data_IF_815802969360
#
_entry.id   IF_815802969360
#
_cell.length_a   1.000
_cell.length_b   1.000
_cell.length_c   1.000
_cell.angle_alpha   90.00
_cell.angle_beta   90.00
_cell.angle_gamma   90.00
#
_symmetry.space_group_name_H-M   'P 1'
#
loop_
_entity.id
_entity.type
_entity.pdbx_description
1 polymer ?
#
# COMPACT_ATOMS: atom_id res chain seq x y z
N UNK A 1 26.97 16.27 -17.61
CA UNK A 1 26.16 14.70 -17.04
C UNK A 1 26.29 13.36 -17.98
N UNK A 2 27.27 12.72 -17.68
CA UNK A 2 27.32 11.58 -18.65
C UNK A 2 26.07 10.36 -18.28
N UNK A 3 24.75 10.67 -19.24
CA UNK A 3 23.77 9.44 -19.08
C UNK A 3 24.06 7.99 -18.16
N UNK A 4 24.08 7.51 -16.86
CA UNK A 4 24.36 6.41 -16.91
C UNK A 4 23.79 5.57 -17.67
N UNK A 5 23.61 4.31 -18.45
CA UNK A 5 23.20 3.47 -18.78
C UNK A 5 21.85 2.98 -18.31
N UNK A 6 21.13 2.86 -19.06
CA UNK A 6 19.67 1.83 -18.39
C UNK A 6 20.27 0.57 -17.80
N UNK A 7 19.49 -0.19 -16.59
CA UNK A 7 19.38 -1.27 -16.64
C UNK A 7 19.03 -2.47 -17.68
N UNK A 8 19.74 -3.36 -17.94
CA UNK A 8 19.19 -3.83 -18.65
C UNK A 8 17.55 -4.66 -18.46
N UNK A 9 16.52 -5.16 -18.75
CA UNK A 9 15.24 -5.31 -18.90
C UNK A 9 15.44 -6.58 -18.28
N UNK A 10 14.59 -6.81 -16.87
CA UNK A 10 14.32 -8.76 -16.45
C UNK A 10 13.90 -9.18 -17.72
N UNK A 11 13.85 -10.31 -17.82
CA UNK A 11 13.56 -11.40 -18.66
C UNK A 11 12.14 -12.44 -17.92
N UNK A 12 11.46 -12.68 -18.19
CA UNK A 12 10.56 -13.65 -17.67
C UNK A 12 11.36 -15.23 -18.21
N UNK A 13 11.57 -15.78 -17.12
CA UNK A 13 12.15 -16.96 -16.95
C UNK A 13 13.46 -17.34 -16.06
N UNK A 14 13.87 -15.67 -16.05
CA UNK A 14 15.36 -15.95 -14.97
C UNK A 14 15.33 -16.19 -13.49
N UNK A 15 14.16 -16.31 -13.08
CA UNK A 15 14.03 -16.49 -11.49
C UNK A 15 14.42 -14.97 -10.90
N UNK A 16 14.93 -13.80 -11.50
CA UNK A 16 15.46 -12.82 -10.77
C UNK A 16 13.52 -12.54 -10.58
N UNK A 17 12.48 -12.20 -11.56
CA UNK A 17 11.59 -11.23 -11.26
C UNK A 17 10.81 -12.51 -9.86
N UNK A 18 10.73 -13.42 -9.75
CA UNK A 18 10.57 -14.48 -8.45
C UNK A 18 10.74 -13.89 -7.18
N UNK A 19 11.98 -13.45 -7.51
CA UNK A 19 13.51 -13.10 -6.31
C UNK A 19 12.54 -11.52 -5.75
N UNK A 20 12.52 -10.80 -6.59
CA UNK A 20 12.11 -9.59 -6.40
C UNK A 20 10.78 -10.00 -6.17
N UNK A 21 9.62 -10.53 -6.36
CA UNK A 21 8.43 -10.50 -5.60
C UNK A 21 8.27 -11.61 -4.24
N UNK A 22 9.36 -12.57 -4.39
CA UNK A 22 9.29 -12.81 -2.93
C UNK A 22 9.91 -11.92 -1.94
N UNK A 23 10.71 -10.83 -2.05
CA UNK A 23 11.49 -9.55 -1.42
C UNK A 23 10.10 -8.92 -0.91
N UNK A 24 9.19 -8.53 -2.04
CA UNK A 24 8.32 -7.40 -2.29
C UNK A 24 7.20 -7.93 -0.91
N UNK A 25 6.77 -9.13 -1.46
CA UNK A 25 5.64 -10.06 -0.53
C UNK A 25 5.49 -10.36 1.22
N UNK A 26 7.35 -10.78 0.97
CA UNK A 26 8.02 -11.12 2.65
C UNK A 26 8.03 -9.61 3.24
N UNK A 27 8.78 -8.45 3.13
CA UNK A 27 8.32 -6.70 3.22
C UNK A 27 7.06 -6.76 3.97
N UNK A 28 5.76 -7.16 2.67
CA UNK A 28 4.60 -6.39 3.10
C UNK A 28 4.21 -7.11 4.40
N UNK A 29 4.35 -8.68 4.64
CA UNK A 29 4.10 -9.73 5.68
C UNK A 29 4.41 -9.75 6.70
N UNK A 30 6.20 -8.77 6.66
CA UNK A 30 6.52 -8.43 8.30
C UNK A 30 6.16 -7.16 8.42
N UNK A 31 5.84 -6.78 7.54
CA UNK A 31 5.02 -5.00 7.45
C UNK A 31 3.97 -5.33 8.55
N UNK A 32 2.81 -6.15 8.34
CA UNK A 32 1.79 -6.67 8.60
C UNK A 32 1.68 -6.99 9.98
N UNK A 33 2.83 -8.28 10.06
CA UNK A 33 2.66 -8.49 11.06
C UNK A 33 3.32 -7.41 12.13
N UNK A 34 3.99 -6.64 12.05
CA UNK A 34 4.19 -5.70 12.94
C UNK A 34 2.84 -4.49 13.19
N UNK A 35 2.19 -4.40 12.48
CA UNK A 35 0.62 -3.93 12.90
C UNK A 35 -0.20 -4.78 13.45
N UNK A 36 0.11 -6.05 13.17
CA UNK A 36 -0.63 -6.72 14.82
C UNK A 36 -0.21 -6.61 15.69
N UNK A 37 1.14 -6.44 16.16
CA UNK A 37 1.88 -6.86 17.50
C UNK A 37 1.81 -4.79 18.07
N UNK A 38 1.51 -4.11 17.37
CA UNK A 38 1.44 -2.56 17.39
C UNK A 38 0.06 -1.93 16.93
N UNK A 39 -0.61 -2.08 16.71
CA UNK A 39 -1.96 -1.84 16.25
C UNK A 39 -2.40 -0.27 16.33
N UNK A 40 -2.32 -0.05 17.86
CA UNK A 40 -2.60 1.49 18.36
C UNK A 40 -1.69 1.90 17.65
N UNK A 41 -0.65 2.58 17.03
CA UNK A 41 0.64 2.66 16.61
C UNK A 41 0.38 2.72 14.84
N UNK A 42 0.23 1.93 14.68
CA UNK A 42 0.32 1.44 13.01
C UNK A 42 -0.83 0.73 11.97
N UNK A 43 -1.94 1.32 13.21
CA UNK A 43 -3.24 0.93 12.01
C UNK A 43 -4.25 2.04 12.50
N UNK A 44 -4.98 2.52 11.22
CA UNK A 44 -6.13 3.42 10.90
C UNK A 44 -7.32 2.96 11.70
N UNK A 45 -7.27 3.29 12.73
CA UNK A 45 -9.01 3.53 13.11
C UNK A 45 -10.69 3.13 11.97
N UNK A 46 -10.25 4.29 11.06
CA UNK A 46 -11.00 3.65 10.39
C UNK A 46 -11.02 2.49 9.05
N UNK A 47 -10.13 2.26 9.29
CA UNK A 47 -10.10 0.88 8.48
C UNK A 47 -10.13 -0.29 8.82
N UNK A 48 -9.63 -0.42 10.54
CA UNK A 48 -9.99 -1.79 11.36
C UNK A 48 -11.72 -1.75 11.62
N UNK A 49 -12.40 -0.64 11.77
CA UNK A 49 -14.07 -0.73 10.97
C UNK A 49 -14.60 -1.06 10.39
N UNK A 50 -14.17 -1.54 8.72
CA UNK A 50 -14.23 -1.85 7.50
C UNK A 50 -13.61 -3.18 7.30
N UNK A 51 -12.71 -3.21 7.44
CA UNK A 51 -11.90 -5.11 7.04
C UNK A 51 -11.80 -5.66 8.43
N UNK A 52 -12.03 -6.96 8.45
CA UNK A 52 -12.49 -8.02 9.31
C UNK A 52 -10.81 -8.47 9.89
N UNK A 53 -10.70 -8.78 10.77
CA UNK A 53 -9.24 -8.98 11.11
C UNK A 53 -9.06 -10.37 10.41
N UNK A 54 -9.67 -11.73 10.77
CA UNK A 54 -9.50 -12.90 9.87
C UNK A 54 -9.44 -12.75 8.33
N UNK A 55 -9.98 -11.79 7.60
CA UNK A 55 -9.75 -11.75 6.19
C UNK A 55 -8.38 -11.37 6.16
N UNK A 56 -7.90 -10.27 7.01
CA UNK A 56 -6.35 -9.62 7.27
C UNK A 56 -5.29 -11.15 7.34
N UNK A 57 -5.93 -11.79 8.39
CA UNK A 57 -5.15 -13.16 8.69
C UNK A 57 -4.77 -13.57 7.40
N UNK A 58 -5.93 -14.08 6.97
CA UNK A 58 -5.94 -14.92 5.41
C UNK A 58 -4.76 -14.28 4.52
N UNK A 59 -4.74 -13.14 4.20
CA UNK A 59 -4.18 -12.52 2.88
C UNK A 59 -3.01 -12.47 3.27
N UNK A 60 -2.33 -12.28 4.73
CA UNK A 60 -1.06 -12.22 5.23
C UNK A 60 -0.76 -14.10 4.64
N UNK A 61 -1.45 -14.45 5.15
CA UNK A 61 -0.82 -16.00 5.07
C UNK A 61 -0.80 -16.65 3.59
N UNK A 62 -1.78 -15.82 2.88
CA UNK A 62 -1.52 -16.39 0.98
C UNK A 62 -0.67 -15.48 0.95
N UNK A 63 -0.07 -14.14 1.10
CA UNK A 63 1.42 -13.30 0.91
C UNK A 63 2.52 -14.01 1.33
N UNK A 64 2.57 -14.81 2.78
CA UNK A 64 3.74 -15.40 3.00
C UNK A 64 4.22 -16.47 2.58
N UNK A 65 3.01 -17.82 1.91
CA UNK A 65 2.71 -18.73 1.06
C UNK A 65 3.30 -18.95 -0.53
N UNK A 66 3.11 -17.20 -0.67
CA UNK A 66 3.62 -16.93 -2.32
C UNK A 66 4.84 -16.02 -2.26
N UNK A 67 5.52 -15.51 -1.10
CA UNK A 67 6.48 -15.54 -1.13
C UNK A 67 7.75 -16.47 -1.09
N UNK A 68 7.38 -17.55 -0.45
CA UNK A 68 7.95 -18.46 -0.42
C UNK A 68 7.91 -19.45 -1.85
N UNK A 69 6.67 -19.55 -2.52
CA UNK A 69 6.43 -20.33 -3.65
C UNK A 69 7.44 -19.49 -5.07
N UNK A 70 7.50 -18.39 -4.92
CA UNK A 70 8.47 -17.11 -5.45
C UNK A 70 10.18 -17.19 -5.17
N UNK A 71 10.53 -17.62 -3.66
CA UNK A 71 11.84 -17.68 -3.76
C UNK A 71 12.13 -18.86 -4.21
N UNK A 72 11.47 -20.10 -3.89
CA UNK A 72 11.46 -21.56 -4.26
C UNK A 72 12.00 -21.26 -6.30
N UNK A 73 11.39 -20.86 -6.51
CA UNK A 73 11.08 -20.62 -8.34
C UNK A 73 12.04 -19.91 -8.58
N UNK A 74 12.81 -18.73 -7.07
CA UNK A 74 13.65 -18.05 -7.55
C UNK A 74 15.36 -18.91 -7.62
N UNK A 75 15.47 -19.86 -6.43
CA UNK A 75 16.33 -20.94 -6.64
C UNK A 75 16.59 -21.83 -7.63
N UNK A 76 15.00 -22.03 -8.12
CA UNK A 76 15.22 -23.01 -9.34
C UNK A 76 15.63 -22.56 -10.38
N UNK A 77 15.35 -21.00 -10.73
CA UNK A 77 15.73 -20.49 -12.25
C UNK A 77 16.83 -19.62 -12.13
N UNK A 78 17.40 -18.76 -11.11
CA UNK A 78 17.99 -18.05 -11.59
C UNK A 78 19.50 -18.06 -11.10
N UNK A 79 20.30 -18.82 -11.13
CA UNK A 79 21.20 -19.30 -10.38
C UNK A 79 22.08 -18.35 -9.58
N UNK A 80 21.28 -17.22 -9.09
CA UNK A 80 21.13 -15.96 -8.18
C UNK A 80 20.48 -16.26 -7.03
N UNK A 81 21.12 -17.26 -5.40
CA UNK A 81 20.85 -17.50 -4.72
C UNK A 81 20.23 -16.20 -3.81
N UNK A 82 20.88 -15.12 -4.08
CA UNK A 82 21.00 -14.05 -2.74
C UNK A 82 19.30 -13.15 -2.83
N UNK A 83 18.71 -13.21 -3.58
CA UNK A 83 17.47 -12.62 -3.56
C UNK A 83 16.13 -13.72 -3.18
N UNK A 84 16.49 -14.99 -3.62
CA UNK A 84 15.53 -16.09 -2.97
C UNK A 84 15.58 -16.49 -1.43
N UNK A 85 16.82 -15.81 -1.10
CA UNK A 85 17.55 -15.66 0.33
C UNK A 85 16.64 -14.90 1.00
N UNK A 86 17.19 -13.95 0.95
CA UNK A 86 16.77 -12.56 1.30
C UNK A 86 15.10 -12.46 1.16
N UNK A 87 14.30 -13.09 0.85
CA UNK A 87 12.95 -13.29 0.56
C UNK A 87 12.23 -14.32 2.04
N UNK A 88 12.90 -15.44 1.82
CA UNK A 88 13.18 -16.68 2.62
C UNK A 88 13.10 -16.31 4.21
N UNK A 89 14.46 -15.14 4.18
CA UNK A 89 15.17 -14.83 5.68
C UNK A 89 13.63 -13.74 5.83
N UNK A 90 12.88 -13.06 5.37
CA UNK A 90 12.65 -11.90 5.95
C UNK A 90 10.65 -12.62 6.25
N UNK A 91 10.33 -13.78 5.08
CA UNK A 91 9.31 -14.35 4.86
C UNK A 91 9.02 -15.21 6.64
N UNK A 92 10.21 -15.64 7.23
CA UNK A 92 10.73 -16.57 8.21
C UNK A 92 10.39 -15.53 9.72
N UNK A 93 11.37 -14.30 9.58
CA UNK A 93 11.15 -13.76 10.71
C UNK A 93 9.83 -13.13 10.62
N UNK A 94 8.85 -12.56 9.63
CA UNK A 94 7.40 -13.07 10.04
C UNK A 94 6.88 -13.70 10.78
N UNK A 95 7.29 -14.97 10.45
CA UNK A 95 6.37 -16.23 11.23
C UNK A 95 6.74 -16.46 12.16
N UNK A 96 8.47 -16.28 12.51
CA UNK A 96 8.74 -15.94 14.05
C UNK A 96 8.12 -15.07 14.67
N UNK A 97 7.89 -14.50 14.33
CA UNK A 97 7.31 -12.97 15.31
C UNK A 97 5.18 -13.48 14.96
N UNK A 98 5.01 -14.88 14.82
CA UNK A 98 3.85 -14.81 14.99
C UNK A 98 3.20 -14.74 13.51
N UNK A 99 3.32 -14.26 12.84
CA UNK A 99 2.72 -14.64 10.86
C UNK A 99 1.41 -14.18 11.12
N UNK A 100 0.89 -15.04 10.53
CA UNK A 100 -1.07 -14.92 10.64
C UNK A 100 -1.88 -15.30 12.09
N UNK A 101 -1.15 -15.68 12.67
CA UNK A 101 -1.79 -16.18 14.29
C UNK A 101 -1.37 -15.09 15.13
N UNK A 102 -0.60 -14.00 15.05
CA UNK A 102 -0.45 -12.84 15.67
C UNK A 102 -2.02 -12.40 16.59
N UNK A 103 -1.87 -12.94 18.03
CA UNK A 103 -3.55 -12.43 18.63
C UNK A 103 -3.27 -10.71 18.88
N UNK A 104 -4.31 -9.83 18.22
CA UNK A 104 -4.47 -8.52 18.83
C UNK A 104 -4.97 -8.38 20.30
N UNK A 105 -3.99 -8.20 20.84
CA UNK A 105 -4.47 -7.50 22.45
C UNK A 105 -5.56 -6.61 22.42
N UNK A 106 -5.94 -6.36 23.69
CA UNK A 106 -6.90 -5.29 23.64
C UNK A 106 -6.25 -4.03 24.04
N UNK A 107 -6.48 -2.01 23.39
CA UNK A 107 -5.48 -1.77 23.33
C UNK A 107 -6.42 -0.12 23.45
N UNK A 108 -5.66 1.22 24.08
CA UNK A 108 -6.37 2.27 24.20
C UNK A 108 -5.98 2.88 22.80
N UNK A 109 -6.85 3.63 21.92
CA UNK A 109 -6.10 4.38 20.44
C UNK A 109 -5.43 5.43 21.18
N UNK A 110 -4.20 5.48 20.26
CA UNK A 110 -3.11 6.05 20.79
C UNK A 110 -3.29 7.59 19.98
N UNK A 111 -3.21 8.80 20.59
CA UNK A 111 -3.47 10.13 20.34
C UNK A 111 -2.60 10.55 18.91
N UNK A 112 -1.65 9.33 18.80
CA UNK A 112 -0.30 9.91 17.14
C UNK A 112 -0.51 8.10 16.75
N UNK A 113 -0.94 8.52 15.61
CA UNK A 113 -0.85 6.87 14.57
C UNK A 113 -0.48 7.29 13.61
N UNK A 114 0.66 5.95 12.92
CA UNK A 114 1.32 5.84 11.84
C UNK A 114 0.78 5.42 10.65
N UNK A 115 -0.19 5.47 9.90
CA UNK A 115 -1.22 4.44 9.21
C UNK A 115 0.28 3.24 8.74
N UNK A 116 1.38 2.94 9.00
CA UNK A 116 1.51 1.56 7.91
C UNK A 116 0.74 0.54 7.19
N UNK A 117 -0.40 0.00 8.14
CA UNK A 117 -1.45 -0.53 7.35
C UNK A 117 -1.94 0.52 6.10
N UNK A 118 -1.83 1.49 5.98
CA UNK A 118 -3.05 1.97 4.86
C UNK A 118 -1.54 2.29 3.67
N UNK A 119 -0.25 2.29 4.32
CA UNK A 119 0.63 2.66 3.01
C UNK A 119 1.18 0.99 2.78
N UNK A 120 0.87 -0.42 3.25
CA UNK A 120 1.40 -1.70 2.93
C UNK A 120 0.42 -1.56 1.90
N UNK A 121 -1.06 -0.94 1.77
CA UNK A 121 -2.33 -1.66 1.57
C UNK A 121 -2.26 -0.83 0.06
N UNK A 122 -1.43 0.52 0.15
CA UNK A 122 -1.53 1.16 -1.25
C UNK A 122 -0.33 0.87 -1.66
N UNK A 123 0.81 0.18 -1.40
CA UNK A 123 1.59 -0.11 -2.60
C UNK A 123 1.29 -1.81 -2.64
N UNK A 124 0.48 -1.92 -2.16
CA UNK A 124 0.28 -3.43 -2.69
C UNK A 124 -0.84 -3.39 -4.20
N UNK A 125 -2.04 -2.52 -3.36
CA UNK A 125 -2.60 -2.29 -4.40
C UNK A 125 -2.54 -1.33 -6.07
N UNK A 126 -1.28 -0.54 -5.84
CA UNK A 126 -0.58 -0.08 -6.66
C UNK A 126 0.07 -0.97 -7.29
N UNK A 127 0.82 -1.76 -7.17
CA UNK A 127 1.83 -2.82 -7.30
C UNK A 127 0.83 -3.60 -8.21
N UNK A 128 -0.34 -4.15 -7.93
CA UNK A 128 -0.79 -5.05 -8.15
C UNK A 128 -1.58 -4.33 -9.49
N UNK A 129 -2.14 -3.26 -9.48
CA UNK A 129 -2.28 -2.47 -11.11
C UNK A 129 -1.61 -2.46 -11.82
N UNK A 130 -0.66 -1.35 -11.05
CA UNK A 130 0.42 -0.38 -12.24
C UNK A 130 1.49 -1.43 -12.84
N UNK A 131 1.58 -2.30 -11.92
CA UNK A 131 3.04 -3.31 -12.39
C UNK A 131 2.31 -3.82 -13.48
N UNK A 132 1.26 -5.03 -13.87
CA UNK A 132 0.70 -5.73 -14.84
C UNK A 132 0.32 -4.63 -15.76
N UNK A 133 -0.14 -3.31 -15.63
CA UNK A 133 -0.21 -2.41 -16.86
C UNK A 133 0.63 -1.81 -17.60
N UNK A 134 1.93 -1.77 -16.69
CA UNK A 134 3.09 -1.51 -17.28
C UNK A 134 3.89 -2.56 -18.42
N UNK A 135 3.48 -4.22 -17.79
CA UNK A 135 3.72 -4.91 -18.37
C UNK A 135 2.99 -5.43 -19.85
N UNK A 136 1.42 -4.98 -19.65
CA UNK A 136 0.66 -6.07 -20.80
C UNK A 136 0.83 -5.09 -21.71
N UNK A 137 0.67 -3.72 -21.25
CA UNK A 137 0.27 -2.41 -21.94
C UNK A 137 1.68 -0.62 -21.82
N UNK A 138 2.72 -1.43 -22.26
CA UNK A 138 3.58 -0.32 -22.20
C UNK A 138 3.40 0.45 -23.10
N UNK A 139 4.04 2.24 -22.59
CA UNK A 139 4.09 3.10 -23.53
C UNK A 139 4.51 3.33 -24.20
N UNK A 140 6.06 3.35 -23.45
CA UNK A 140 7.62 3.18 -23.55
C UNK A 140 8.43 1.68 -23.65
N UNK A 141 8.19 1.24 -24.87
CA UNK A 141 8.82 -0.58 -24.58
C UNK A 141 9.81 -0.68 -24.36
N UNK A 142 10.87 0.13 -24.72
CA UNK A 142 12.55 0.68 -24.42
C UNK A 142 12.70 1.05 -23.13
N UNK A 143 11.93 1.50 -22.05
CA UNK A 143 12.35 1.91 -20.86
C UNK A 143 12.30 0.52 -19.98
N UNK A 144 12.96 0.42 -19.12
CA UNK A 144 13.46 -0.42 -18.08
C UNK A 144 12.20 -0.36 -16.89
N UNK A 145 11.64 -1.31 -16.17
CA UNK A 145 10.74 -0.98 -15.49
C UNK A 145 11.73 -0.71 -13.70
N UNK A 146 13.21 -1.53 -13.91
CA UNK A 146 13.39 -1.19 -12.77
C UNK A 146 14.79 -0.19 -13.34
N UNK A 147 14.19 1.02 -13.35
CA UNK A 147 15.35 1.75 -14.05
C UNK A 147 15.80 2.35 -12.52
N UNK A 148 17.46 2.95 -12.91
CA UNK A 148 18.69 3.74 -12.22
C UNK A 148 17.48 3.79 -10.71
N UNK A 149 16.81 4.53 -10.65
CA UNK A 149 15.91 5.84 -9.88
C UNK A 149 15.16 4.72 -8.74
N UNK A 150 14.81 3.73 -9.62
CA UNK A 150 13.11 2.56 -8.81
C UNK A 150 13.56 3.17 -7.06
N UNK A 151 14.73 2.89 -6.44
CA UNK A 151 14.80 3.20 -5.24
C UNK A 151 14.15 4.53 -4.86
N UNK A 152 14.41 5.70 -5.34
CA UNK A 152 13.93 7.09 -5.35
C UNK A 152 12.89 7.50 -5.13
N UNK A 153 11.83 6.98 -6.17
CA UNK A 153 10.68 6.42 -6.49
C UNK A 153 10.14 5.87 -5.12
N UNK A 154 10.27 5.00 -4.78
CA UNK A 154 10.09 4.00 -3.30
C UNK A 154 9.78 5.04 -2.35
N UNK A 155 11.16 5.71 -2.55
CA UNK A 155 11.32 6.57 -1.07
C UNK A 155 9.94 8.17 -1.03
N UNK A 156 10.08 8.42 -2.33
CA UNK A 156 9.05 9.72 -2.61
C UNK A 156 7.76 9.19 -2.18
N UNK A 157 7.51 8.03 -2.95
CA UNK A 157 6.42 7.11 -2.49
C UNK A 157 5.73 7.13 -0.67
N UNK A 158 6.87 6.60 -0.09
CA UNK A 158 6.75 6.82 1.08
C UNK A 158 7.12 7.80 1.95
N UNK A 159 7.52 8.81 1.40
CA UNK A 159 7.69 10.21 2.31
C UNK A 159 6.27 10.79 2.30
N UNK A 160 5.63 10.83 0.27
CA UNK A 160 4.97 11.54 -0.04
C UNK A 160 3.51 11.06 0.72
N UNK A 161 2.85 9.65 1.10
CA UNK A 161 1.98 8.59 1.75
C UNK A 161 1.98 9.50 2.72
N UNK A 162 3.02 9.42 3.83
CA UNK A 162 3.05 9.89 5.17
C UNK A 162 2.50 11.51 5.27
N UNK A 163 2.78 12.02 3.61
CA UNK A 163 2.44 13.76 4.09
C UNK A 163 1.22 13.77 3.45
N UNK A 164 0.54 13.39 2.87
CA UNK A 164 -0.42 12.89 2.19
C UNK A 164 -1.63 12.39 3.41
N UNK A 165 -1.28 11.30 4.44
CA UNK A 165 -1.80 10.71 5.64
C UNK A 165 -2.04 12.12 6.50
N UNK A 166 -0.65 12.80 6.48
CA UNK A 166 -0.80 13.86 7.51
C UNK A 166 -1.92 15.05 6.77
N UNK A 167 -1.79 15.42 5.95
CA UNK A 167 -2.88 16.35 5.18
C UNK A 167 -4.40 15.86 4.92
N UNK A 168 -4.14 14.41 5.04
CA UNK A 168 -5.92 13.84 5.38
C UNK A 168 -6.38 14.31 6.91
N UNK A 169 -5.90 13.83 7.76
CA UNK A 169 -5.98 14.60 9.27
C UNK A 169 -6.02 15.57 9.44
N UNK A 170 -5.36 16.71 8.81
CA UNK A 170 -5.35 18.04 9.48
C UNK A 170 -6.25 18.49 8.30
N UNK A 171 -7.14 18.33 7.36
CA UNK A 171 -8.20 18.66 6.73
C UNK A 171 -9.37 18.17 7.43
N UNK A 172 -9.67 16.81 7.52
CA UNK A 172 -10.72 16.01 8.01
C UNK A 172 -11.01 16.33 9.99
N UNK A 173 -9.94 16.60 10.28
CA UNK A 173 -10.60 17.09 12.10
C UNK A 173 -10.97 18.08 11.79
N UNK A 174 -10.65 19.41 11.73
CA UNK A 174 -11.15 20.82 11.12
C UNK A 174 -12.53 20.83 11.00
N UNK A 175 -12.87 19.58 10.09
CA UNK A 175 -14.00 19.50 9.03
C UNK A 175 -15.24 19.01 9.44
N UNK A 176 -14.37 17.65 10.48
CA UNK A 176 -15.55 17.12 11.51
C UNK A 176 -16.43 18.12 12.81
N UNK A 177 -14.81 18.54 13.24
CA UNK A 177 -15.26 19.49 14.62
C UNK A 177 -15.97 20.86 14.27
N UNK A 178 -15.94 21.50 13.12
CA UNK A 178 -16.91 23.00 12.82
C UNK A 178 -18.49 22.03 11.87
N UNK A 179 -17.74 21.06 11.13
CA UNK A 179 -19.46 20.82 10.30
C UNK A 179 -20.22 19.67 11.22
N UNK A 180 -20.05 19.22 11.93
CA UNK A 180 -20.68 17.45 12.92
C UNK A 180 -21.83 18.06 13.45
N UNK A 181 -22.03 19.18 13.95
CA UNK A 181 -23.16 19.51 14.71
C UNK A 181 -24.21 20.30 13.61
N UNK A 182 -23.90 20.15 12.65
CA UNK A 182 -24.61 21.36 11.50
C UNK A 182 -26.01 20.90 11.10
N UNK A 183 -26.24 19.80 11.59
CA UNK A 183 -27.35 19.13 11.54
C UNK A 183 -27.59 17.97 9.89
N UNK A 184 -26.76 18.02 9.28
CA UNK A 184 -26.18 18.02 8.02
C UNK A 184 -26.48 16.62 7.68
N UNK A 185 -27.27 15.80 8.43
CA UNK A 185 -28.08 14.37 8.55
C UNK A 185 -29.03 14.32 7.23
N UNK A 186 -29.85 14.93 7.00
CA UNK A 186 -30.75 15.36 6.36
C UNK A 186 -29.89 14.58 4.75
N UNK A 187 -29.19 15.92 4.06
CA UNK A 187 -28.50 15.67 3.15
C UNK A 187 -27.57 14.44 3.02
N UNK A 188 -26.80 14.20 3.69
CA UNK A 188 -26.03 12.79 3.86
C UNK A 188 -26.85 11.62 3.54
N UNK A 189 -27.99 11.49 4.13
CA UNK A 189 -28.78 10.33 4.20
C UNK A 189 -29.15 10.40 2.74
N UNK A 190 -29.92 11.65 1.90
CA UNK A 190 -30.06 11.81 0.43
C UNK A 190 -29.00 11.61 -0.34
N UNK A 191 -27.80 11.88 -0.17
CA UNK A 191 -27.28 11.38 -1.17
C UNK A 191 -26.06 10.15 -0.75
N UNK A 192 -26.23 9.48 0.57
CA UNK A 192 -26.34 7.81 0.68
C UNK A 192 -26.97 6.99 -0.18
N UNK A 193 -28.02 7.86 -0.52
CA UNK A 193 -29.27 6.67 -1.42
C UNK A 193 -29.32 6.75 -2.79
N UNK A 194 -28.47 7.19 -3.72
CA UNK A 194 -27.90 7.51 -4.56
C UNK A 194 -27.26 6.37 -5.18
N UNK A 195 -27.54 5.81 -6.32
CA UNK A 195 -26.33 5.12 -6.80
C UNK A 195 -24.85 5.22 -6.99
N UNK A 196 -24.17 3.89 -6.55
CA UNK A 196 -22.55 4.50 -5.83
C UNK A 196 -22.10 5.61 -7.27
N UNK A 197 -22.00 5.27 -8.72
CA UNK A 197 -21.10 6.52 -9.62
C UNK A 197 -21.55 7.25 -9.54
N UNK A 198 -23.01 7.66 -9.30
CA UNK A 198 -23.69 9.22 -8.70
C UNK A 198 -22.63 10.07 -7.80
N UNK A 199 -22.81 9.08 -6.91
CA UNK A 199 -22.28 9.86 -5.56
C UNK A 199 -20.79 9.36 -5.54
N UNK A 200 -19.95 8.75 -6.55
CA UNK A 200 -18.76 9.22 -6.87
C UNK A 200 -17.93 10.50 -7.83
N UNK A 201 -19.34 10.47 -8.87
CA UNK A 201 -18.80 11.65 -10.12
C UNK A 201 -19.50 13.11 -9.23
N UNK A 202 -20.34 12.77 -8.43
CA UNK A 202 -20.52 14.45 -7.45
C UNK A 202 -19.73 14.47 -6.77
N UNK A 203 -19.08 13.79 -5.99
CA UNK A 203 -17.80 14.22 -4.96
C UNK A 203 -16.44 14.51 -5.90
N UNK A 204 -16.11 13.77 -6.94
CA UNK A 204 -15.06 13.95 -8.21
C UNK A 204 -15.02 15.74 -8.34
N UNK A 205 -16.18 15.83 -9.15
CA UNK A 205 -16.84 17.58 -9.22
C UNK A 205 -16.61 18.21 -7.96
N UNK A 206 -16.86 17.97 -6.92
CA UNK A 206 -17.17 19.02 -6.26
C UNK A 206 -15.30 19.04 -5.47
N UNK A 207 -14.99 17.90 -5.50
CA UNK A 207 -13.59 18.32 -4.90
C UNK A 207 -13.21 19.18 -5.76
N UNK A 208 -12.60 18.65 -7.10
CA UNK A 208 -12.29 19.61 -8.18
C UNK A 208 -12.83 20.84 -8.76
N UNK A 209 -13.86 21.25 -8.27
CA UNK A 209 -14.50 22.81 -7.89
C UNK A 209 -13.70 23.54 -6.68
N UNK A 210 -13.92 23.05 -5.51
CA UNK A 210 -13.24 23.22 -4.39
C UNK A 210 -11.60 23.63 -4.73
N UNK A 211 -10.97 22.50 -5.38
CA UNK A 211 -9.37 22.77 -5.52
C UNK A 211 -8.93 23.95 -6.55
N UNK A 212 -10.05 23.92 -7.33
CA UNK A 212 -9.52 24.99 -8.39
C UNK A 212 -10.05 26.57 -7.89
N UNK A 213 -10.99 26.33 -7.18
CA UNK A 213 -11.52 27.98 -6.53
C UNK A 213 -10.16 28.42 -5.58
N UNK A 214 -9.65 27.64 -4.39
CA UNK A 214 -9.01 27.73 -4.01
C UNK A 214 -7.43 27.90 -4.75
N UNK A 215 -6.94 27.10 -5.44
CA UNK A 215 -6.15 27.23 -6.46
C UNK A 215 -5.96 28.86 -7.21
N UNK A 216 -7.10 29.24 -7.66
CA UNK A 216 -7.49 30.88 -8.17
C UNK A 216 -7.60 32.03 -7.09
N UNK A 217 -7.62 31.71 -5.95
CA UNK A 217 -7.70 32.45 -4.43
C UNK A 217 -6.23 33.24 -4.05
N UNK A 218 -5.09 32.20 -4.59
CA UNK A 218 -4.22 32.50 -4.26
C UNK A 218 -3.36 33.03 -5.62
#
# INVERSE_FOLDING_TARGET
MSEQPQPQRLRIGEGRISGHLSIFLAVLSLGAVICFHFPEFFTTPEFRAVYSVDLLRWVLLAALVLAFGFALTSFLLSGQTKLGLAGVVISSLAIVLGGNTVEIQDFDQSIFTISLDWLLIDILVLSAIFIPLEVFLPKRTEQTKFHLEWKTDLVYFAVGHLLVQFTAVAVQAPAEAIFGGWGLEGIQSTVSSWPFLVQLTLAMLVADLFQYAAHRSF
#
